data_IF_671724772028
#
_entry.id   IF_671724772028
#
_cell.length_a   1.000
_cell.length_b   1.000
_cell.length_c   1.000
_cell.angle_alpha   90.00
_cell.angle_beta   90.00
_cell.angle_gamma   90.00
#
_symmetry.space_group_name_H-M   'P 1'
#
loop_
_entity.id
_entity.type
_entity.pdbx_description
1 polymer ?
#
# COMPACT_ATOMS: atom_id res chain seq x y z
N UNK A 1 4.27 -24.51 5.03
CA UNK A 1 2.72 -23.55 4.60
C UNK A 1 2.51 -24.40 3.04
N UNK A 2 1.09 -24.18 2.63
CA UNK A 2 0.69 -24.17 1.84
C UNK A 2 0.80 -23.23 0.62
N UNK A 3 1.09 -24.16 -0.80
CA UNK A 3 1.83 -23.52 -1.84
C UNK A 3 0.28 -22.39 -2.16
N UNK A 4 0.53 -21.52 -2.54
CA UNK A 4 -0.16 -19.98 -2.75
C UNK A 4 -1.16 -20.23 -4.33
N UNK A 5 -2.38 -19.71 -3.91
CA UNK A 5 -3.24 -20.32 -4.82
C UNK A 5 -2.87 -19.61 -6.04
N UNK A 6 -2.12 -18.62 -6.62
CA UNK A 6 -1.54 -18.11 -7.62
C UNK A 6 -0.52 -17.39 -7.17
N UNK A 7 0.49 -16.62 -7.77
CA UNK A 7 1.77 -16.12 -8.02
C UNK A 7 1.28 -14.46 -8.33
N UNK A 8 0.72 -13.50 -7.68
CA UNK A 8 0.84 -12.63 -8.35
C UNK A 8 2.04 -12.16 -9.78
N UNK A 9 3.19 -12.16 -9.77
CA UNK A 9 4.08 -11.91 -9.86
C UNK A 9 4.11 -12.48 -11.49
N UNK A 10 3.52 -13.46 -12.16
CA UNK A 10 3.69 -14.33 -13.08
C UNK A 10 2.68 -13.82 -14.08
N UNK A 11 1.87 -12.88 -13.56
CA UNK A 11 0.86 -12.28 -14.48
C UNK A 11 1.34 -10.75 -15.12
N UNK A 12 2.93 -10.38 -14.72
CA UNK A 12 3.59 -9.03 -15.59
C UNK A 12 4.44 -9.92 -16.26
N UNK A 13 4.35 -9.15 -17.22
CA UNK A 13 5.82 -9.51 -18.49
C UNK A 13 7.16 -9.78 -17.80
N UNK A 14 7.10 -8.55 -16.94
CA UNK A 14 8.76 -8.27 -16.19
C UNK A 14 8.64 -8.71 -14.64
N UNK A 15 8.73 -10.26 -14.31
CA UNK A 15 8.48 -10.49 -12.68
C UNK A 15 9.30 -10.05 -11.15
N UNK A 16 10.70 -9.57 -12.12
CA UNK A 16 11.41 -8.82 -11.04
C UNK A 16 11.21 -7.21 -10.94
N UNK A 17 10.68 -6.96 -11.69
CA UNK A 17 10.14 -5.62 -11.12
C UNK A 17 8.59 -5.54 -10.60
N UNK A 18 8.38 -6.55 -10.39
CA UNK A 18 6.72 -6.47 -9.57
C UNK A 18 7.19 -5.32 -8.32
N UNK A 19 6.28 -4.55 -7.56
CA UNK A 19 6.26 -4.02 -6.78
C UNK A 19 7.42 -3.46 -6.61
N UNK A 20 8.05 -2.99 -7.30
CA UNK A 20 9.11 -1.77 -7.29
C UNK A 20 9.07 -0.73 -8.60
N UNK A 21 8.88 -1.30 -9.39
CA UNK A 21 8.69 0.02 -10.96
C UNK A 21 6.99 0.15 -10.86
N UNK A 22 7.14 1.45 -11.01
CA UNK A 22 5.73 2.45 -10.84
C UNK A 22 5.11 2.07 -11.93
N UNK A 23 5.46 2.23 -13.54
CA UNK A 23 5.16 2.05 -14.80
C UNK A 23 5.82 0.10 -15.34
N UNK A 24 4.57 -0.95 -14.85
CA UNK A 24 4.80 -1.98 -15.39
C UNK A 24 4.40 -2.56 -16.86
N UNK A 25 5.10 -3.62 -17.69
CA UNK A 25 4.55 -4.07 -19.06
C UNK A 25 3.66 -5.57 -18.18
N UNK A 26 2.67 -5.88 -18.57
CA UNK A 26 1.61 -6.67 -17.89
C UNK A 26 1.26 -7.70 -19.06
N UNK A 27 1.48 -9.12 -18.75
CA UNK A 27 0.64 -9.74 -19.92
C UNK A 27 -1.12 -9.77 -20.39
N UNK A 28 -0.91 -9.95 -21.56
CA UNK A 28 -2.28 -9.31 -22.61
C UNK A 28 -3.69 -10.28 -21.55
N UNK A 29 -4.82 -9.73 -21.22
CA UNK A 29 -5.42 -9.99 -20.08
C UNK A 29 -6.15 -10.71 -20.92
N UNK A 30 -6.19 -12.76 -20.38
CA UNK A 30 -7.25 -13.08 -21.17
C UNK A 30 -8.51 -13.20 -20.57
N UNK A 31 -9.72 -13.17 -21.32
CA UNK A 31 -10.60 -13.60 -20.60
C UNK A 31 -11.10 -14.65 -19.71
N UNK A 32 -11.64 -14.53 -18.83
CA UNK A 32 -12.61 -15.95 -18.18
C UNK A 32 -11.70 -15.69 -16.77
N UNK A 33 -11.60 -16.68 -15.62
CA UNK A 33 -11.54 -17.01 -14.55
C UNK A 33 -10.06 -16.61 -14.41
N UNK A 34 -9.28 -16.12 -14.79
CA UNK A 34 -8.05 -15.96 -14.71
C UNK A 34 -7.65 -14.52 -14.64
N UNK A 35 -8.84 -13.66 -15.16
CA UNK A 35 -8.74 -12.28 -14.97
C UNK A 35 -9.17 -11.85 -13.45
N UNK A 36 -9.53 -12.07 -12.69
CA UNK A 36 -10.01 -11.44 -11.33
C UNK A 36 -8.08 -11.66 -10.58
N UNK A 37 -7.63 -12.75 -11.14
CA UNK A 37 -6.32 -12.94 -10.88
C UNK A 37 -5.27 -11.91 -11.43
N UNK A 38 -5.26 -11.62 -12.66
CA UNK A 38 -4.73 -10.63 -12.91
C UNK A 38 -5.04 -9.46 -12.40
N UNK A 39 -6.34 -8.75 -12.07
CA UNK A 39 -6.41 -7.71 -11.83
C UNK A 39 -5.98 -7.63 -10.31
N UNK A 40 -6.01 -8.44 -9.83
CA UNK A 40 -5.61 -8.80 -8.18
C UNK A 40 -4.24 -8.24 -8.27
N UNK A 41 -3.43 -8.84 -9.17
CA UNK A 41 -1.93 -8.87 -9.32
C UNK A 41 -2.05 -7.44 -9.93
N UNK A 42 -2.53 -6.56 -10.94
CA UNK A 42 -2.10 -5.26 -10.72
C UNK A 42 -2.43 -4.50 -9.31
N UNK A 43 -3.51 -4.60 -8.53
CA UNK A 43 -4.16 -4.00 -7.20
C UNK A 43 -2.88 -4.30 -6.09
N UNK A 44 -2.74 -5.60 -6.21
CA UNK A 44 -1.13 -6.10 -5.18
C UNK A 44 0.23 -5.31 -6.17
N UNK A 45 0.58 -5.02 -7.14
CA UNK A 45 1.62 -4.49 -7.33
C UNK A 45 1.62 -3.10 -6.91
N UNK A 46 0.30 -2.34 -7.44
CA UNK A 46 0.54 -0.69 -6.47
C UNK A 46 0.65 -0.70 -4.85
N UNK A 47 -0.50 -1.59 -4.68
CA UNK A 47 0.00 -1.54 -3.20
C UNK A 47 1.54 -1.78 -2.56
N UNK A 48 2.07 -2.71 -3.07
CA UNK A 48 3.77 -3.15 -3.13
C UNK A 48 4.68 -1.95 -3.61
N UNK A 49 3.95 -1.39 -4.36
CA UNK A 49 5.12 0.04 -4.93
C UNK A 49 4.69 1.41 -3.64
N UNK A 50 3.69 1.42 -3.29
CA UNK A 50 3.08 2.70 -2.15
C UNK A 50 4.24 2.22 -0.84
N UNK A 51 3.67 0.47 -0.77
CA UNK A 51 4.29 -0.03 0.40
C UNK A 51 5.88 0.78 0.49
N UNK A 52 6.61 0.05 -0.41
CA UNK A 52 7.99 0.73 -0.61
C UNK A 52 8.61 2.09 -0.48
N UNK A 53 7.43 2.50 -1.16
CA UNK A 53 7.91 4.07 -0.93
C UNK A 53 7.51 4.67 0.09
N UNK A 54 6.84 4.55 0.64
CA UNK A 54 6.58 4.87 2.52
C UNK A 54 7.41 4.37 3.40
N UNK A 55 7.92 3.79 3.05
CA UNK A 55 8.65 2.97 4.32
C UNK A 55 10.42 3.60 3.77
N UNK A 56 10.36 4.52 2.54
CA UNK A 56 11.44 5.28 2.11
C UNK A 56 11.24 6.53 2.96
N UNK A 57 9.79 6.86 2.72
CA UNK A 57 9.72 8.40 3.25
C UNK A 57 10.02 8.17 5.00
N UNK A 58 9.50 7.20 5.41
CA UNK A 58 9.71 6.64 6.75
C UNK A 58 11.18 6.85 7.35
N UNK A 59 12.03 6.50 6.52
CA UNK A 59 13.24 5.84 6.68
C UNK A 59 13.00 4.61 7.53
N UNK A 60 12.39 3.97 7.23
CA UNK A 60 12.46 2.48 7.83
C UNK A 60 12.59 0.99 6.96
N UNK A 61 13.76 0.78 7.30
CA UNK A 61 13.81 -1.01 6.65
C UNK A 61 12.80 -1.96 6.80
N UNK A 62 12.62 -3.06 5.58
CA UNK A 62 11.68 -3.59 5.77
C UNK A 62 11.92 -4.50 7.14
N UNK A 63 13.19 -4.87 7.72
CA UNK A 63 13.43 -5.68 9.22
C UNK A 63 12.53 -4.95 10.22
N UNK A 64 12.70 -3.75 9.96
CA UNK A 64 11.79 -2.89 10.73
C UNK A 64 10.34 -3.21 10.62
N UNK A 65 9.88 -2.99 9.43
CA UNK A 65 8.75 -3.17 9.05
C UNK A 65 8.23 -4.19 9.68
N UNK A 66 8.38 -5.44 9.18
CA UNK A 66 8.32 -6.81 9.54
C UNK A 66 8.14 -7.12 10.90
N UNK A 67 9.32 -6.67 11.52
CA UNK A 67 8.87 -6.88 13.63
C UNK A 67 8.01 -5.85 14.18
N UNK A 68 7.77 -4.70 13.25
CA UNK A 68 6.36 -3.55 14.13
C UNK A 68 5.15 -4.10 13.46
N UNK A 69 5.00 -5.08 12.21
CA UNK A 69 3.96 -5.26 11.68
C UNK A 69 3.52 -7.39 11.88
N UNK A 70 4.76 -6.91 12.83
CA UNK A 70 4.20 -8.61 13.23
C UNK A 70 4.14 -9.97 12.35
N UNK A 71 5.09 -9.59 11.08
CA UNK A 71 5.18 -10.41 9.96
C UNK A 71 6.36 -10.76 9.88
N UNK A 72 6.41 -12.35 9.35
CA UNK A 72 7.59 -13.26 9.12
C UNK A 72 8.55 -12.19 7.42
N UNK A 73 9.88 -11.89 8.61
CA UNK A 73 10.67 -11.05 7.42
C UNK A 73 10.25 -11.78 5.52
N UNK A 74 10.51 -13.19 5.49
CA UNK A 74 10.81 -13.89 4.73
C UNK A 74 9.18 -13.65 3.88
N UNK A 75 8.03 -13.43 4.25
CA UNK A 75 6.55 -13.76 4.16
C UNK A 75 6.76 -12.27 3.38
N UNK A 76 7.16 -10.98 4.29
CA UNK A 76 6.91 -9.43 3.71
C UNK A 76 7.96 -9.74 2.37
N UNK A 77 9.11 -9.85 2.22
CA UNK A 77 9.99 -10.15 1.30
C UNK A 77 8.98 -10.39 -0.29
N UNK A 78 8.78 -11.51 0.21
CA UNK A 78 8.11 -12.48 -1.24
C UNK A 78 6.79 -12.13 -1.30
N UNK A 79 5.73 -11.30 -0.03
CA UNK A 79 4.72 -10.47 -0.56
C UNK A 79 5.15 -9.38 -1.54
N UNK A 80 5.89 -8.12 -1.26
CA UNK A 80 6.18 -7.47 -1.87
C UNK A 80 6.87 -7.59 -3.18
N UNK A 81 7.28 -8.88 -3.60
CA UNK A 81 7.69 -9.37 -4.87
C UNK A 81 6.35 -9.90 -5.67
N UNK A 82 5.37 -10.27 -5.07
CA UNK A 82 4.22 -10.85 -5.82
C UNK A 82 4.70 -12.09 -6.03
N UNK A 83 5.27 -13.01 -4.68
CA UNK A 83 5.20 -14.44 -4.99
C UNK A 83 4.02 -15.18 -3.82
N UNK A 84 3.81 -14.34 -3.16
CA UNK A 84 2.32 -14.65 -2.67
C UNK A 84 1.84 -13.45 -2.56
N UNK A 85 0.23 -13.88 -2.40
CA UNK A 85 -0.81 -12.98 -1.97
C UNK A 85 -0.74 -12.38 -1.12
N UNK A 86 -0.90 -10.97 -1.25
CA UNK A 86 -1.24 -9.67 -0.10
C UNK A 86 -2.67 -9.81 0.00
N UNK A 87 -2.54 -10.10 1.56
CA UNK A 87 -4.34 -9.84 2.30
C UNK A 87 -4.69 -8.96 2.66
N UNK A 88 -6.03 -8.26 2.88
CA UNK A 88 -6.86 -7.27 3.36
C UNK A 88 -5.87 -6.90 4.76
N UNK A 89 -5.60 -7.73 5.32
CA UNK A 89 -4.97 -7.27 6.86
C UNK A 89 -3.50 -6.71 6.63
N UNK A 90 -2.90 -7.03 5.35
CA UNK A 90 -1.50 -6.26 5.12
C UNK A 90 -1.55 -5.33 4.95
N UNK A 91 -2.97 -4.65 4.15
CA UNK A 91 -2.73 -3.69 3.33
C UNK A 91 -3.47 -2.40 4.74
N UNK A 92 -4.03 -2.83 5.83
CA UNK A 92 -4.65 -2.57 6.67
C UNK A 92 -3.88 -1.85 7.81
N UNK A 93 -2.36 -3.04 7.75
CA UNK A 93 -1.60 -2.73 9.21
C UNK A 93 -0.78 -1.82 7.98
N UNK A 94 -0.34 -1.98 6.80
CA UNK A 94 0.68 -0.39 6.06
C UNK A 94 -0.18 0.62 6.08
N UNK A 95 -1.78 0.31 6.31
CA UNK A 95 -2.02 2.21 6.64
C UNK A 95 -1.74 2.29 8.12
N UNK A 96 -2.49 1.72 8.86
CA UNK A 96 -1.59 2.03 10.31
C UNK A 96 -0.46 2.51 10.82
N UNK A 97 0.76 1.68 10.12
CA UNK A 97 1.98 1.40 10.53
C UNK A 97 2.73 3.34 9.69
N UNK A 98 2.63 3.14 8.28
CA UNK A 98 3.28 3.94 7.71
C UNK A 98 2.32 5.03 6.76
N UNK A 99 0.46 5.09 6.77
CA UNK A 99 -0.07 6.04 6.52
C UNK A 99 -0.15 6.16 4.63
N UNK A 100 -1.18 6.65 4.20
CA UNK A 100 -0.92 6.57 2.63
C UNK A 100 -0.99 5.63 1.89
N UNK A 101 -0.96 4.15 1.98
CA UNK A 101 -0.99 3.34 1.55
C UNK A 101 -2.15 2.88 0.58
N UNK A 102 -2.81 2.84 1.02
CA UNK A 102 -4.74 3.08 0.94
C UNK A 102 -5.03 4.12 0.38
N UNK A 103 -6.13 4.25 -0.81
CA UNK A 103 -6.86 5.49 -1.01
C UNK A 103 -7.71 5.76 0.29
N UNK A 104 -8.47 5.03 1.43
CA UNK A 104 -8.79 4.71 2.39
C UNK A 104 -7.71 6.11 4.00
N UNK A 105 -6.69 5.65 3.52
CA UNK A 105 -6.41 6.60 4.32
C UNK A 105 -5.60 7.83 3.56
N UNK A 106 -5.38 7.88 2.16
CA UNK A 106 -5.59 8.95 1.83
C UNK A 106 -6.47 9.95 2.21
N UNK A 107 -7.53 9.61 2.04
CA UNK A 107 -8.57 10.23 2.32
C UNK A 107 -9.04 10.76 3.75
N UNK A 108 -8.85 9.89 4.54
CA UNK A 108 -8.50 10.17 6.24
C UNK A 108 -7.53 11.36 6.71
N UNK A 109 -6.82 11.25 6.23
CA UNK A 109 -5.41 12.53 5.90
C UNK A 109 -5.96 13.63 5.35
N UNK A 110 -5.80 13.83 4.30
CA UNK A 110 -7.37 14.89 3.47
C UNK A 110 -7.86 15.34 4.58
N UNK A 111 -9.20 14.41 5.08
CA UNK A 111 -9.92 15.14 5.71
C UNK A 111 -9.71 15.26 6.94
N UNK A 112 -8.81 15.05 7.92
CA UNK A 112 -8.07 15.83 9.04
C UNK A 112 -6.76 16.60 8.87
N UNK A 113 -6.54 16.58 7.73
CA UNK A 113 -5.67 18.78 7.13
C UNK A 113 -6.57 19.55 7.19
N UNK A 114 -8.40 19.08 6.42
CA UNK A 114 -9.29 20.10 6.11
C UNK A 114 -9.41 20.33 7.82
N UNK A 115 -9.97 19.65 8.84
CA UNK A 115 -10.45 19.81 9.46
C UNK A 115 -9.89 20.82 10.49
N UNK A 116 -8.17 20.85 10.96
CA UNK A 116 -7.51 21.43 11.07
C UNK A 116 -7.33 23.01 10.74
N UNK A 117 -7.28 23.23 9.76
CA UNK A 117 -7.39 24.31 9.25
C UNK A 117 -8.28 25.21 9.41
N UNK A 118 -10.15 24.17 9.18
CA UNK A 118 -11.43 25.11 9.49
C UNK A 118 -10.92 25.32 10.90
N UNK A 119 -10.06 24.33 11.84
CA UNK A 119 -10.13 24.69 13.46
C UNK A 119 -9.35 26.07 13.76
N UNK A 120 -7.78 25.93 12.75
CA UNK A 120 -7.28 27.33 13.28
C UNK A 120 -7.99 28.99 12.93
N UNK A 121 -8.73 28.48 11.94
CA UNK A 121 -9.72 29.81 11.19
C UNK A 121 -10.74 30.26 11.96
N UNK A 122 -11.35 29.08 13.49
CA UNK A 122 -11.83 29.54 14.22
C UNK A 122 -11.31 30.05 14.95
N UNK A 123 -10.54 29.97 15.75
CA UNK A 123 -9.68 30.21 16.91
C UNK A 123 -9.22 31.63 16.18
N UNK A 124 -8.54 31.72 14.95
CA UNK A 124 -8.35 33.17 14.34
C UNK A 124 -9.05 34.22 14.44
N UNK A 125 -10.60 33.55 14.04
CA UNK A 125 -11.44 34.70 13.72
C UNK A 125 -12.33 34.44 15.53
N UNK A 126 -12.28 34.14 16.49
CA UNK A 126 -12.47 33.82 18.20
C UNK A 126 -11.79 35.18 18.75
N UNK A 127 -10.41 34.69 18.60
CA UNK A 127 -9.23 35.94 19.09
C UNK A 127 -8.90 37.32 18.12
N UNK A 128 -9.40 37.47 17.01
CA UNK A 128 -9.88 39.09 16.88
C UNK A 128 -11.54 39.08 16.82
N UNK A 129 -12.21 38.92 17.54
CA UNK A 129 -13.87 39.09 18.00
C UNK A 129 -13.01 39.31 19.82
N UNK A 130 -12.35 39.31 19.99
CA UNK A 130 -12.16 39.59 21.46
C UNK A 130 -11.09 40.70 21.66
N UNK A 131 -10.66 41.22 20.80
CA UNK A 131 -9.48 42.40 20.54
C UNK A 131 -10.50 43.29 20.30
#
# INVERSE_FOLDING_TARGET
MSDPRYKPKSFSAEPEAFGKAVKMRWHPMLAGPTERHHRAAMLQHNYACRIRERLKVEDWTFKRYASEAQIEYDRLVRMLRGEVVMRLEDIALADELLKGVSEWSHRAMRNHAKALEEQREKEARQNRAKR
#
